data_IF_146833667395
#
_entry.id   IF_146833667395
#
_cell.length_a   1.000
_cell.length_b   1.000
_cell.length_c   1.000
_cell.angle_alpha   90.00
_cell.angle_beta   90.00
_cell.angle_gamma   90.00
#
_symmetry.space_group_name_H-M   'P 1'
#
loop_
_entity.id
_entity.type
_entity.pdbx_description
1 polymer ?
#
# COMPACT_ATOMS: atom_id res chain seq x y z
N UNK A 1 -2.29 -15.32 -62.41
CA UNK A 1 -1.37 -15.70 -61.50
C UNK A 1 -0.19 -15.23 -60.75
N UNK A 2 0.73 -13.85 -60.78
CA UNK A 2 1.16 -12.73 -60.15
C UNK A 2 0.39 -11.89 -59.25
N UNK A 3 -0.83 -11.65 -59.58
CA UNK A 3 -1.45 -10.77 -59.12
C UNK A 3 -2.48 -11.40 -57.97
N UNK A 4 -2.75 -12.72 -58.00
CA UNK A 4 -3.31 -13.41 -56.57
C UNK A 4 -1.84 -13.52 -55.75
N UNK A 5 -0.56 -13.60 -55.92
CA UNK A 5 0.24 -14.30 -55.13
C UNK A 5 0.97 -12.40 -54.44
N UNK A 6 0.65 -11.53 -55.49
CA UNK A 6 0.56 -9.78 -54.67
C UNK A 6 -0.34 -9.65 -53.33
N UNK A 7 -1.17 -9.76 -53.80
CA UNK A 7 -2.22 -10.14 -53.25
C UNK A 7 -2.47 -10.70 -52.12
N UNK A 8 -2.20 -11.82 -52.06
CA UNK A 8 -2.18 -12.57 -50.60
C UNK A 8 -0.58 -11.76 -49.58
N UNK A 9 0.35 -11.73 -50.43
CA UNK A 9 1.80 -11.13 -49.41
C UNK A 9 1.11 -9.51 -49.26
N UNK A 10 0.73 -8.76 -49.69
CA UNK A 10 0.08 -7.65 -49.39
C UNK A 10 -0.78 -7.70 -48.23
N UNK A 11 -1.93 -8.43 -48.14
CA UNK A 11 -2.82 -9.02 -47.01
C UNK A 11 -2.10 -9.24 -45.69
N UNK A 12 -1.22 -10.15 -46.24
CA UNK A 12 -0.19 -10.62 -44.82
C UNK A 12 0.43 -9.62 -44.14
N UNK A 13 1.13 -8.84 -45.07
CA UNK A 13 1.58 -7.58 -44.85
C UNK A 13 0.63 -6.50 -43.63
N UNK A 14 -0.46 -6.50 -44.06
CA UNK A 14 -1.32 -5.58 -43.61
C UNK A 14 -2.03 -6.27 -41.96
N UNK A 15 -1.92 -7.53 -41.92
CA UNK A 15 -2.23 -8.24 -40.91
C UNK A 15 -1.14 -8.46 -40.31
N UNK A 16 0.33 -8.38 -40.55
CA UNK A 16 1.33 -8.70 -39.48
C UNK A 16 1.16 -6.61 -39.29
N UNK A 17 1.06 -5.76 -39.93
CA UNK A 17 1.06 -4.48 -38.92
C UNK A 17 0.07 -4.36 -38.22
N UNK A 18 -1.51 -4.43 -38.24
CA UNK A 18 -2.40 -4.42 -37.54
C UNK A 18 -2.41 -5.12 -36.33
N UNK A 19 -1.55 -6.51 -36.29
CA UNK A 19 -1.60 -7.02 -35.23
C UNK A 19 -0.17 -6.73 -34.14
N UNK A 20 0.98 -6.06 -35.38
CA UNK A 20 1.81 -5.46 -34.29
C UNK A 20 1.45 -4.39 -33.86
N UNK A 21 0.62 -3.31 -34.22
CA UNK A 21 0.22 -1.95 -33.23
C UNK A 21 -0.95 -2.39 -32.44
N UNK A 22 -2.03 -3.65 -32.61
CA UNK A 22 -2.53 -3.57 -31.48
C UNK A 22 -1.82 -4.52 -30.16
N UNK A 23 -0.67 -5.13 -30.29
CA UNK A 23 -0.07 -5.81 -28.98
C UNK A 23 1.29 -4.27 -28.57
N UNK A 24 1.25 -3.09 -29.58
CA UNK A 24 1.42 -2.32 -28.58
C UNK A 24 0.90 -1.54 -28.13
N UNK A 25 -0.62 -1.39 -28.62
CA UNK A 25 -1.88 -0.73 -27.48
C UNK A 25 -1.82 -1.45 -26.45
N UNK A 26 -1.91 -2.92 -26.87
CA UNK A 26 -2.07 -3.37 -25.21
C UNK A 26 -0.96 -3.34 -24.13
N UNK A 27 0.28 -3.21 -24.60
CA UNK A 27 1.54 -3.31 -23.74
C UNK A 27 1.22 -1.65 -22.90
N UNK A 28 0.87 -0.80 -24.04
CA UNK A 28 0.77 0.85 -23.24
C UNK A 28 -0.23 0.47 -22.08
N UNK A 29 -1.54 0.20 -22.80
CA UNK A 29 -2.94 -0.18 -21.19
C UNK A 29 -2.46 -0.76 -20.62
N UNK A 30 -1.89 -1.76 -20.73
CA UNK A 30 -1.49 -2.53 -19.21
C UNK A 30 -0.28 -1.77 -18.26
N UNK A 31 0.89 -0.83 -19.18
CA UNK A 31 1.67 -0.34 -18.62
C UNK A 31 0.71 1.19 -17.60
N UNK A 32 0.02 2.02 -18.62
CA UNK A 32 -1.02 2.64 -17.76
C UNK A 32 -1.82 2.18 -16.86
N UNK A 33 -2.28 1.33 -17.21
CA UNK A 33 -3.44 0.99 -15.72
C UNK A 33 -2.86 -0.01 -14.54
N UNK A 34 -1.54 -0.55 -14.40
CA UNK A 34 -1.33 -1.01 -13.64
C UNK A 34 -1.10 -0.61 -12.41
N UNK A 35 -0.40 0.79 -12.53
CA UNK A 35 0.09 1.53 -11.03
C UNK A 35 -1.17 2.31 -10.49
N UNK A 36 -2.18 2.15 -10.88
CA UNK A 36 -3.68 2.92 -10.78
C UNK A 36 -4.49 1.82 -10.45
N UNK A 37 -4.29 0.85 -10.91
CA UNK A 37 -5.08 -0.65 -10.72
C UNK A 37 -5.22 -1.11 -9.36
N UNK A 38 -3.57 -1.08 -9.14
CA UNK A 38 -2.98 -2.07 -8.46
C UNK A 38 -2.21 -1.66 -6.98
N UNK A 39 -1.24 -0.33 -7.41
CA UNK A 39 -0.62 0.05 -6.24
C UNK A 39 -1.64 1.09 -5.56
N UNK A 40 -2.65 1.88 -5.75
CA UNK A 40 -2.91 2.75 -5.26
C UNK A 40 -4.11 2.02 -4.58
N UNK A 41 -5.41 1.06 -4.87
CA UNK A 41 -5.55 0.05 -3.48
C UNK A 41 -4.57 -0.15 -2.60
N UNK A 42 -3.74 -0.87 -2.66
CA UNK A 42 -2.66 -1.48 -1.92
C UNK A 42 -2.53 -0.47 -0.80
N UNK A 43 -1.96 0.78 -1.41
CA UNK A 43 -1.48 1.97 -0.35
C UNK A 43 -2.33 2.37 0.62
N UNK A 44 -4.04 2.54 0.36
CA UNK A 44 -4.45 2.71 0.46
C UNK A 44 -5.55 1.20 1.72
N UNK A 45 -5.51 0.46 1.42
CA UNK A 45 -5.44 -0.33 2.58
C UNK A 45 -4.50 -0.40 3.64
N UNK A 46 -3.14 -0.26 3.27
CA UNK A 46 -2.02 -0.35 4.20
C UNK A 46 -1.91 0.99 5.21
N UNK A 47 -2.80 1.91 4.47
CA UNK A 47 -3.50 3.08 5.51
C UNK A 47 -4.00 2.94 6.70
N UNK A 48 -5.34 2.28 6.09
CA UNK A 48 -6.53 1.88 7.11
C UNK A 48 -5.70 1.33 7.71
N UNK A 49 -4.84 -0.06 7.59
CA UNK A 49 -4.61 -0.88 8.31
C UNK A 49 -3.59 -0.21 9.34
N UNK A 50 -2.83 0.69 8.84
CA UNK A 50 -1.66 1.40 9.84
C UNK A 50 -2.59 2.46 10.66
N UNK A 51 -3.89 3.07 10.58
CA UNK A 51 -4.42 3.54 11.39
C UNK A 51 -5.14 2.81 12.59
N UNK A 52 -5.77 1.76 12.18
CA UNK A 52 -6.40 0.12 13.11
C UNK A 52 -5.68 0.09 14.08
N UNK A 53 -4.22 -0.22 13.81
CA UNK A 53 -3.30 -0.65 14.25
C UNK A 53 -2.68 0.52 15.69
N UNK A 54 -2.31 1.97 15.21
CA UNK A 54 -1.88 2.92 15.75
C UNK A 54 -3.46 3.00 16.55
N UNK A 55 -4.50 2.85 16.35
CA UNK A 55 -5.71 2.73 17.19
C UNK A 55 -5.54 1.94 18.71
N UNK A 56 -5.06 0.72 17.96
CA UNK A 56 -4.94 -0.22 19.26
C UNK A 56 -3.56 -0.35 20.39
N UNK A 57 -2.77 0.50 19.80
CA UNK A 57 -1.67 0.36 20.16
C UNK A 57 -1.90 1.80 21.46
N UNK A 58 -2.16 3.00 21.08
CA UNK A 58 -2.88 4.19 21.16
C UNK A 58 -3.98 3.36 22.43
N UNK A 59 -4.67 3.12 22.32
CA UNK A 59 -5.82 2.41 23.37
C UNK A 59 -5.30 1.68 24.77
N UNK A 60 -4.07 0.78 24.08
CA UNK A 60 -3.33 0.20 25.34
C UNK A 60 -2.42 1.18 25.93
N UNK A 61 -1.63 2.31 25.44
CA UNK A 61 -1.14 2.80 26.51
C UNK A 61 -1.83 3.61 27.49
N UNK A 62 -2.93 4.47 26.29
CA UNK A 62 -3.96 5.03 27.55
C UNK A 62 -4.71 4.37 28.43
N UNK A 63 -4.91 3.08 28.14
CA UNK A 63 -5.10 1.65 29.51
C UNK A 63 -3.95 2.18 30.49
N UNK A 64 -2.83 1.69 30.06
CA UNK A 64 -1.84 2.19 30.92
C UNK A 64 -1.62 3.04 31.73
N UNK A 65 -1.79 4.03 31.39
CA UNK A 65 -1.56 5.32 32.22
C UNK A 65 -2.80 5.64 33.18
N UNK A 66 -3.96 4.88 32.52
CA UNK A 66 -5.24 5.39 34.11
C UNK A 66 -5.13 4.72 34.95
N UNK A 67 -4.39 3.31 35.15
CA UNK A 67 -4.01 2.23 36.12
C UNK A 67 -2.92 2.43 36.56
N UNK A 68 -2.11 3.03 36.01
CA UNK A 68 -0.68 3.70 36.54
C UNK A 68 -0.71 3.93 37.71
N UNK A 69 0.41 3.04 39.02
CA UNK A 69 0.39 4.16 40.12
C UNK A 69 0.88 5.95 40.07
N UNK A 70 0.35 6.31 40.84
CA UNK A 70 0.59 7.87 41.34
C UNK A 70 1.70 7.52 41.47
N UNK A 71 2.62 7.14 42.83
CA UNK A 71 3.76 7.02 43.38
C UNK A 71 5.06 5.76 42.70
N UNK A 72 5.73 5.20 43.06
CA UNK A 72 7.21 4.62 42.65
C UNK A 72 5.99 2.85 42.26
N UNK A 73 6.27 2.57 41.01
CA UNK A 73 5.85 1.43 40.52
C UNK A 73 6.03 1.65 38.77
N UNK A 74 6.12 0.06 38.15
CA UNK A 74 6.22 -0.40 36.80
C UNK A 74 5.21 -1.44 36.56
N UNK A 75 4.18 -0.91 35.48
CA UNK A 75 3.33 -1.50 34.78
C UNK A 75 4.04 -2.03 33.79
N UNK A 76 3.62 -3.30 33.33
CA UNK A 76 3.71 -3.77 31.93
C UNK A 76 3.04 -4.65 31.12
N UNK A 77 2.41 -4.11 30.51
CA UNK A 77 1.51 -4.56 29.13
C UNK A 77 1.90 -5.68 28.10
N UNK A 78 1.45 -7.03 27.87
CA UNK A 78 1.75 -7.43 26.45
C UNK A 78 0.97 -7.75 25.75
N UNK A 79 0.75 -7.24 24.23
CA UNK A 79 -0.23 -7.88 23.13
C UNK A 79 0.38 -7.61 22.09
N UNK A 80 -0.32 -8.71 21.13
CA UNK A 80 0.08 -8.93 19.85
C UNK A 80 -0.27 -7.88 19.16
N UNK A 81 0.61 -7.85 17.45
CA UNK A 81 0.20 -6.96 17.01
C UNK A 81 0.40 -7.83 15.24
N UNK A 82 -0.37 -7.36 14.08
CA UNK A 82 0.34 -8.38 12.93
C UNK A 82 1.51 -7.81 12.70
N UNK A 83 2.02 -9.24 12.13
CA UNK A 83 3.68 -9.16 12.11
C UNK A 83 3.98 -8.52 10.46
N UNK A 84 2.83 -8.40 9.45
CA UNK A 84 3.19 -7.78 8.48
C UNK A 84 1.09 -6.74 8.18
N UNK A 85 1.64 -6.23 6.70
CA UNK A 85 0.52 -5.21 6.34
C UNK A 85 0.71 -5.42 4.93
N UNK A 86 0.02 -6.27 4.42
CA UNK A 86 -0.19 -6.26 3.14
C UNK A 86 0.91 -7.05 2.45
N UNK A 87 1.46 -8.13 3.23
CA UNK A 87 3.36 -8.67 3.05
C UNK A 87 4.32 -7.60 2.99
N UNK A 88 4.23 -6.12 3.68
CA UNK A 88 5.20 -5.46 4.11
C UNK A 88 5.14 -5.31 5.76
N UNK A 89 6.75 -4.97 6.23
CA UNK A 89 7.21 -4.92 7.54
C UNK A 89 6.33 -3.09 7.55
N UNK A 90 6.47 -3.07 9.05
CA UNK A 90 6.26 -1.85 9.43
C UNK A 90 6.57 -1.57 10.83
N UNK A 91 6.73 -0.30 10.88
CA UNK A 91 7.21 0.35 12.08
C UNK A 91 6.16 1.18 12.90
N UNK A 92 6.42 0.90 13.84
CA UNK A 92 5.15 1.54 15.12
C UNK A 92 6.16 2.46 15.91
N UNK A 93 6.24 3.87 15.78
CA UNK A 93 6.54 4.72 17.05
C UNK A 93 6.01 5.82 17.72
N UNK A 94 6.44 5.73 18.79
CA UNK A 94 5.53 7.43 19.11
C UNK A 94 5.87 8.49 19.47
N UNK A 95 5.70 9.36 18.59
CA UNK A 95 6.21 10.77 18.16
C UNK A 95 5.59 12.01 19.43
N UNK A 96 6.88 12.44 20.01
CA UNK A 96 5.96 14.24 20.49
C UNK A 96 6.09 14.82 19.47
N UNK A 97 5.42 15.86 19.50
CA UNK A 97 5.29 17.49 18.66
C UNK A 97 5.25 18.51 19.69
N UNK A 98 4.63 19.62 18.73
CA UNK A 98 3.97 21.01 19.98
C UNK A 98 2.59 20.35 19.47
N UNK A 99 2.07 19.94 19.31
CA UNK A 99 0.55 19.19 18.86
C UNK A 99 0.11 18.20 20.25
N UNK A 100 0.94 17.69 20.88
CA UNK A 100 1.11 16.52 21.80
C UNK A 100 1.52 15.10 21.08
N UNK A 101 0.93 14.08 22.14
CA UNK A 101 1.87 12.78 21.55
C UNK A 101 1.01 12.40 20.57
N UNK A 102 1.73 11.22 19.94
CA UNK A 102 0.98 10.50 18.87
C UNK A 102 1.67 9.32 18.46
N UNK A 103 0.88 8.16 18.22
CA UNK A 103 1.16 6.86 17.53
C UNK A 103 1.50 7.34 16.05
N UNK A 104 2.25 6.74 15.91
CA UNK A 104 3.00 6.62 13.99
C UNK A 104 3.06 5.13 13.85
N UNK A 105 2.46 4.80 12.77
CA UNK A 105 2.90 3.14 11.89
C UNK A 105 3.24 3.61 10.60
N UNK A 106 4.33 3.06 10.26
CA UNK A 106 4.92 3.71 8.74
C UNK A 106 5.87 2.27 7.96
N UNK A 107 5.13 2.60 6.72
CA UNK A 107 6.54 1.96 6.11
C UNK A 107 6.85 2.75 4.78
N UNK A 108 7.92 2.96 4.53
CA UNK A 108 8.34 3.90 3.30
C UNK A 108 7.42 5.35 3.64
N UNK A 109 6.89 5.89 2.70
CA UNK A 109 5.90 6.90 2.62
C UNK A 109 4.27 6.70 2.98
N UNK A 110 4.06 5.55 3.19
CA UNK A 110 2.93 5.56 3.59
C UNK A 110 3.18 5.46 5.44
N UNK A 111 1.77 5.99 5.56
CA UNK A 111 2.03 6.03 7.35
C UNK A 111 0.36 6.08 7.59
N UNK A 112 -0.10 6.23 8.93
CA UNK A 112 -1.09 6.79 9.97
C UNK A 112 -0.44 7.20 11.11
N UNK A 113 -1.04 8.11 11.47
CA UNK A 113 -0.51 8.69 13.11
C UNK A 113 -2.08 9.02 13.87
N UNK A 114 -1.82 8.24 14.81
CA UNK A 114 -3.23 8.65 15.90
C UNK A 114 -3.09 9.06 17.12
N UNK A 115 -3.82 10.41 17.35
CA UNK A 115 -3.25 10.63 18.87
C UNK A 115 -3.26 10.58 20.26
N UNK A 116 -2.84 10.53 20.40
CA UNK A 116 -2.78 9.97 21.92
C UNK A 116 -3.90 10.77 23.04
#
# INVERSE_FOLDING_TARGET
MQESSESGVSDLIEYFIISGMMMILIIITILAITPVAIYHPVDQLSEYAFIDIGNGVSTRIVDLYVIAPEEVGNITSKFDIPDDVVGREYEVAIESDENGDAVRVSYGNIRGVVPL
#
